data_IF_427171037592
#
_entry.id   IF_427171037592
#
_cell.length_a   1.000
_cell.length_b   1.000
_cell.length_c   1.000
_cell.angle_alpha   90.00
_cell.angle_beta   90.00
_cell.angle_gamma   90.00
#
_symmetry.space_group_name_H-M   'P 1'
#
loop_
_entity.id
_entity.type
_entity.pdbx_description
1 polymer ?
#
# COMPACT_ATOMS: atom_id res chain seq x y z
N UNK A 1 -7.15 1.81 -14.11
CA UNK A 1 -6.70 2.73 -12.57
C UNK A 1 -5.44 2.12 -11.72
N UNK A 2 -5.79 0.94 -11.14
CA UNK A 2 -4.31 0.26 -10.31
C UNK A 2 -3.46 -0.09 -11.54
N UNK A 3 -3.26 0.02 -12.77
CA UNK A 3 -2.55 -0.44 -13.73
C UNK A 3 -1.34 0.66 -13.64
N UNK A 4 -2.06 2.29 -13.26
CA UNK A 4 -0.95 3.08 -13.07
C UNK A 4 -0.01 3.03 -12.18
N UNK A 5 0.24 1.91 -11.29
CA UNK A 5 1.14 1.63 -10.37
C UNK A 5 2.04 1.15 -10.89
N UNK A 6 3.18 1.28 -10.35
CA UNK A 6 4.21 0.18 -10.46
C UNK A 6 4.03 -0.95 -9.19
N UNK A 7 4.67 -1.94 -10.12
CA UNK A 7 4.89 -3.11 -8.90
C UNK A 7 4.81 -2.81 -7.69
N UNK A 8 6.22 -2.41 -7.38
CA UNK A 8 6.80 -1.97 -5.98
C UNK A 8 5.53 -0.84 -5.33
N UNK A 9 5.07 0.51 -5.84
CA UNK A 9 3.78 1.34 -5.57
C UNK A 9 2.46 0.23 -5.20
N UNK A 10 2.04 -0.85 -5.77
CA UNK A 10 1.24 -1.51 -5.40
C UNK A 10 1.64 -2.83 -4.46
N UNK A 11 2.21 -3.10 -4.17
CA UNK A 11 2.84 -3.80 -2.99
C UNK A 11 2.65 -2.81 -1.57
N UNK A 12 3.15 -1.52 -1.90
CA UNK A 12 2.95 -0.88 -0.58
C UNK A 12 1.66 -0.59 -0.30
N UNK A 13 0.80 -0.15 -1.20
CA UNK A 13 -0.50 0.28 -1.25
C UNK A 13 -0.86 -1.19 -0.40
N UNK A 14 -0.96 -2.61 -0.71
CA UNK A 14 -1.46 -3.50 -0.05
C UNK A 14 -1.11 -3.37 1.26
N UNK A 15 0.08 -3.13 1.84
CA UNK A 15 0.50 -3.08 3.19
C UNK A 15 -0.53 -2.15 3.98
N UNK A 16 0.12 -0.60 3.44
CA UNK A 16 -0.70 0.72 3.41
C UNK A 16 -2.38 -0.24 4.11
N UNK A 17 -3.33 -0.41 3.64
CA UNK A 17 -4.39 -0.88 3.40
C UNK A 17 -4.46 -2.02 5.12
N UNK A 18 -3.42 -2.47 5.54
CA UNK A 18 -3.48 -3.07 6.64
C UNK A 18 -3.32 -3.06 7.96
N UNK A 19 -3.09 -1.34 7.56
CA UNK A 19 -2.57 -0.60 9.23
C UNK A 19 -1.21 -0.32 9.21
N UNK A 20 -0.60 -1.37 8.22
CA UNK A 20 1.35 -1.15 8.62
C UNK A 20 1.62 0.36 8.52
N UNK A 21 2.51 0.59 9.35
CA UNK A 21 3.45 2.19 9.42
C UNK A 21 4.71 2.04 8.62
N UNK A 22 4.72 2.73 7.74
CA UNK A 22 5.91 3.41 7.19
C UNK A 22 7.41 2.07 7.08
N UNK A 23 7.41 2.26 8.25
CA UNK A 23 8.55 1.37 9.35
C UNK A 23 8.57 0.10 8.67
N UNK A 24 7.34 -0.12 9.19
CA UNK A 24 7.08 -1.69 9.15
C UNK A 24 6.94 -2.45 7.80
N UNK A 25 6.31 -1.42 6.77
CA UNK A 25 6.43 -1.68 5.48
C UNK A 25 7.68 -2.01 4.90
N UNK A 26 8.66 -0.97 4.96
CA UNK A 26 10.06 -0.82 5.13
C UNK A 26 10.80 -2.53 5.46
N UNK A 27 10.98 -3.05 6.72
CA UNK A 27 10.90 -3.90 6.63
C UNK A 27 10.60 -4.98 6.16
N UNK A 28 9.29 -5.36 5.69
CA UNK A 28 8.81 -6.30 5.18
C UNK A 28 8.81 -6.50 3.80
N UNK A 29 9.39 -4.95 3.00
CA UNK A 29 10.09 -4.79 2.01
C UNK A 29 11.13 -5.02 1.34
N UNK A 30 11.90 -5.06 2.52
CA UNK A 30 13.43 -4.36 2.46
C UNK A 30 14.03 -3.50 2.38
N UNK A 31 13.24 -2.54 2.50
CA UNK A 31 13.75 -0.85 1.72
C UNK A 31 13.62 0.01 2.85
N UNK A 32 14.48 1.15 2.39
CA UNK A 32 14.30 1.88 3.73
C UNK A 32 12.93 2.67 4.03
N UNK A 33 12.44 3.12 5.37
CA UNK A 33 11.15 3.99 5.59
C UNK A 33 11.34 4.97 4.59
N UNK A 34 12.89 5.95 4.16
CA UNK A 34 12.01 6.85 3.51
C UNK A 34 11.45 6.50 2.08
N UNK A 35 12.43 4.98 1.32
CA UNK A 35 11.77 4.61 -0.03
C UNK A 35 10.31 4.68 0.33
N UNK A 36 9.88 4.10 1.65
CA UNK A 36 8.31 3.66 1.57
C UNK A 36 7.32 4.56 1.37
N UNK A 37 8.16 6.30 1.92
CA UNK A 37 7.25 7.42 2.02
C UNK A 37 7.24 7.64 0.48
N UNK A 38 8.45 7.80 -0.11
CA UNK A 38 8.05 8.13 -1.58
C UNK A 38 7.51 7.17 -2.13
N UNK A 39 7.21 6.09 -2.49
CA UNK A 39 6.36 5.37 -2.90
C UNK A 39 4.84 5.44 -2.40
N UNK A 40 4.65 5.62 -1.08
CA UNK A 40 3.25 5.69 -0.94
C UNK A 40 2.99 7.14 -1.07
N UNK A 41 3.64 7.84 -0.81
CA UNK A 41 3.27 9.52 -1.85
C UNK A 41 2.86 9.23 -3.38
N UNK A 42 3.49 8.64 -3.98
CA UNK A 42 3.03 8.15 -5.58
C UNK A 42 1.85 7.89 -5.92
N UNK A 43 1.58 6.79 -4.92
CA UNK A 43 0.51 6.07 -5.36
C UNK A 43 -0.55 6.49 -5.11
N UNK A 44 -0.68 7.78 -3.88
CA UNK A 44 -1.65 8.25 -3.25
C UNK A 44 -2.07 9.29 -4.60
N UNK A 45 -1.14 10.19 -4.67
CA UNK A 45 -1.09 11.14 -6.18
C UNK A 45 -2.06 10.40 -7.22
N UNK A 46 -1.32 9.33 -7.80
CA UNK A 46 -1.86 8.17 -8.91
C UNK A 46 -2.89 8.17 -8.96
N UNK A 47 -3.54 7.76 -7.59
CA UNK A 47 -4.86 7.33 -7.32
C UNK A 47 -6.11 8.50 -6.73
N UNK A 48 -5.12 9.23 -6.60
CA UNK A 48 -6.30 10.86 -6.11
C UNK A 48 -6.67 10.59 -4.88
N UNK A 49 -5.98 9.67 -3.91
CA UNK A 49 -6.59 9.97 -2.79
C UNK A 49 -5.62 10.52 -1.78
N UNK A 50 -6.40 10.84 -0.63
CA UNK A 50 -5.74 11.86 0.21
C UNK A 50 -5.13 11.54 1.53
N UNK A 51 -6.05 10.61 1.75
CA UNK A 51 -5.75 10.17 3.02
C UNK A 51 -5.90 8.34 3.08
N UNK A 52 -5.58 7.68 4.50
CA UNK A 52 -5.64 5.84 4.32
C UNK A 52 -6.93 5.56 4.34
N UNK A 53 -7.73 6.42 4.97
CA UNK A 53 -9.15 5.76 4.82
C UNK A 53 -9.80 6.21 3.45
N UNK A 54 -9.40 7.34 2.62
CA UNK A 54 -9.84 7.11 0.75
C UNK A 54 -9.33 5.92 0.22
N UNK A 55 -8.19 5.86 0.62
CA UNK A 55 -7.42 4.79 0.13
C UNK A 55 -7.92 3.29 -0.29
N UNK A 56 -8.50 3.34 1.58
CA UNK A 56 -9.32 2.21 1.34
C UNK A 56 -10.17 1.95 0.92
N UNK A 57 -11.53 2.67 0.80
CA UNK A 57 -12.17 2.83 0.33
C UNK A 57 -12.35 2.50 -1.42
N UNK A 58 -11.46 3.27 -2.01
CA UNK A 58 -10.46 3.17 -3.39
C UNK A 58 -10.71 1.72 -3.40
N UNK A 59 -9.63 1.13 -2.98
CA UNK A 59 -9.39 -0.30 -2.88
C UNK A 59 -10.19 -1.16 -2.80
N UNK A 60 -11.40 -0.96 -2.32
CA UNK A 60 -12.26 -2.19 -2.02
C UNK A 60 -13.88 -1.83 -2.79
N UNK A 61 -13.97 -0.62 -3.35
CA UNK A 61 -14.22 -0.52 -4.54
C UNK A 61 -13.53 -1.11 -5.83
N UNK A 62 -12.25 -1.09 -6.06
CA UNK A 62 -12.04 -1.86 -7.15
C UNK A 62 -11.89 -2.68 -7.34
N UNK A 63 -12.28 -3.84 -5.79
CA UNK A 63 -12.00 -5.32 -5.89
C UNK A 63 -10.72 -6.00 -5.58
N UNK A 64 -9.82 -5.10 -5.01
CA UNK A 64 -8.50 -5.58 -4.71
C UNK A 64 -8.08 -6.54 -3.65
N UNK A 65 -8.12 -7.78 -3.56
CA UNK A 65 -7.62 -8.51 -3.05
C UNK A 65 -6.82 -7.99 -1.42
N UNK A 66 -6.64 -8.53 -0.40
CA UNK A 66 -5.87 -8.29 0.53
C UNK A 66 -4.44 -8.59 0.37
N UNK A 67 -3.14 -8.69 0.63
CA UNK A 67 -2.30 -9.75 0.72
C UNK A 67 -1.84 -10.60 1.56
N UNK A 68 -1.69 -11.75 0.58
CA UNK A 68 -1.44 -12.97 1.80
C UNK A 68 -0.15 -13.02 2.28
N UNK A 69 -0.71 -13.24 4.20
CA UNK A 69 0.57 -13.26 4.67
C UNK A 69 0.71 -14.33 5.47
N UNK A 70 1.65 -14.69 5.50
CA UNK A 70 2.10 -16.23 6.22
C UNK A 70 1.37 -16.23 7.86
N UNK A 71 1.68 -15.01 8.11
CA UNK A 71 1.19 -14.89 9.62
C UNK A 71 0.09 -14.63 10.19
N UNK A 72 -0.98 -14.66 9.23
CA UNK A 72 -2.13 -14.68 9.49
C UNK A 72 -2.99 -16.18 9.61
N UNK A 73 -2.50 -17.06 10.10
CA UNK A 73 -2.90 -18.37 10.79
C UNK A 73 -3.24 -17.96 11.83
N UNK A 74 -3.75 -18.07 12.56
CA UNK A 74 -4.53 -17.91 13.72
C UNK A 74 -4.99 -18.48 14.58
#
# INVERSE_FOLDING_TARGET
MLDLLTAREFEVMQLVITGMLNKQIGGELGVAEKTVKVHRGRLMQKLGVTSVAELVHFVQRAGVPPPVRSETKV
#
